data_IF_016723421642
#
_entry.id   IF_016723421642
#
_cell.length_a   1.000
_cell.length_b   1.000
_cell.length_c   1.000
_cell.angle_alpha   90.00
_cell.angle_beta   90.00
_cell.angle_gamma   90.00
#
_symmetry.space_group_name_H-M   'P 1'
#
loop_
_entity.id
_entity.type
_entity.pdbx_description
1 polymer ?
#
# COMPACT_ATOMS: atom_id res chain seq x y z
N UNK A 1 0.58 5.63 12.27
CA UNK A 1 0.10 4.25 11.08
C UNK A 1 1.01 3.08 11.31
N UNK A 2 2.75 4.00 11.01
CA UNK A 2 3.57 2.72 10.70
C UNK A 2 3.90 1.73 12.33
N UNK A 3 3.70 2.73 13.45
CA UNK A 3 4.26 1.91 14.50
C UNK A 3 2.80 0.84 15.15
N UNK A 4 1.75 0.60 14.42
CA UNK A 4 1.19 -0.58 14.85
C UNK A 4 0.32 -0.11 16.21
N UNK A 5 0.42 1.07 16.43
CA UNK A 5 0.20 1.79 17.85
C UNK A 5 -1.83 1.48 18.30
N UNK A 6 -2.03 1.68 17.10
CA UNK A 6 -3.90 1.89 16.74
C UNK A 6 -4.57 0.62 15.71
N UNK A 7 -5.29 -0.05 15.86
CA UNK A 7 -6.29 -0.67 15.10
C UNK A 7 -6.68 0.16 14.08
N UNK A 8 -7.62 0.90 14.12
CA UNK A 8 -8.39 1.82 13.11
C UNK A 8 -8.29 3.36 13.85
N UNK A 9 -7.86 3.84 12.07
CA UNK A 9 -7.56 5.55 12.33
C UNK A 9 -9.15 6.02 11.15
N UNK A 10 -9.82 6.58 11.75
CA UNK A 10 -10.59 7.63 11.58
C UNK A 10 -10.85 9.10 11.00
N UNK A 11 -10.95 9.02 9.60
CA UNK A 11 -10.88 10.55 9.36
C UNK A 11 -11.26 11.19 9.00
N UNK A 12 -11.12 11.96 8.02
CA UNK A 12 -12.10 12.20 6.49
C UNK A 12 -11.29 12.45 5.39
N UNK A 13 -12.45 11.99 4.13
CA UNK A 13 -11.79 11.90 3.05
C UNK A 13 -10.17 12.21 2.90
N UNK A 14 -10.46 13.82 2.50
CA UNK A 14 -9.48 14.56 2.12
C UNK A 14 -7.94 14.50 3.07
N UNK A 15 -8.36 14.53 4.53
CA UNK A 15 -7.08 13.79 5.33
C UNK A 15 -6.37 12.94 4.75
N UNK A 16 -7.47 11.90 4.71
CA UNK A 16 -7.14 10.20 4.99
C UNK A 16 -6.22 9.94 3.36
N UNK A 17 -6.74 10.81 2.47
CA UNK A 17 -6.22 10.65 0.58
C UNK A 17 -4.85 11.36 1.01
N UNK A 18 -4.07 12.96 1.79
CA UNK A 18 -3.06 13.01 2.25
C UNK A 18 -2.42 12.21 2.42
N UNK A 19 -2.98 11.61 3.72
CA UNK A 19 -2.12 10.75 4.31
C UNK A 19 -1.57 9.68 3.54
N UNK A 20 -2.23 8.98 2.81
CA UNK A 20 -1.92 7.84 1.89
C UNK A 20 -1.00 8.51 0.84
N UNK A 21 -1.28 9.55 0.21
CA UNK A 21 -0.07 10.02 -1.15
C UNK A 21 1.22 10.75 -0.68
N UNK A 22 0.82 10.78 0.82
CA UNK A 22 2.22 10.95 1.69
C UNK A 22 2.85 9.62 1.63
N UNK A 23 1.85 8.59 2.19
CA UNK A 23 2.98 7.35 2.85
C UNK A 23 3.09 6.80 1.38
N UNK A 24 2.69 6.95 0.34
CA UNK A 24 3.00 6.27 -1.11
C UNK A 24 5.04 7.02 -1.27
N UNK A 25 4.74 8.15 -1.35
CA UNK A 25 5.69 9.43 -1.36
C UNK A 25 7.06 8.72 -0.69
N UNK A 26 6.52 8.67 0.76
CA UNK A 26 7.91 8.53 1.50
C UNK A 26 8.56 6.78 1.14
N UNK A 27 7.56 5.73 0.62
CA UNK A 27 8.08 4.84 0.27
C UNK A 27 9.01 4.81 -1.20
N UNK A 28 8.64 6.00 -2.31
CA UNK A 28 8.96 6.37 -3.60
C UNK A 28 10.21 7.01 -3.18
N UNK A 29 10.71 7.87 -2.26
CA UNK A 29 11.63 8.32 -1.61
C UNK A 29 12.69 8.13 -0.90
N UNK A 30 12.22 6.61 -0.29
CA UNK A 30 12.83 5.73 0.53
C UNK A 30 13.80 4.64 -0.53
N UNK A 31 12.95 4.38 -1.56
CA UNK A 31 13.38 3.64 -2.55
C UNK A 31 14.89 4.32 -3.77
N UNK A 32 14.67 5.31 -4.37
CA UNK A 32 15.67 6.07 -4.49
C UNK A 32 16.86 6.32 -4.19
N UNK A 33 16.42 6.65 -2.72
CA UNK A 33 17.39 6.85 -1.62
C UNK A 33 18.46 5.62 -1.71
N UNK A 34 17.94 4.55 -1.74
CA UNK A 34 19.09 3.26 -1.55
C UNK A 34 19.49 3.13 -2.70
N UNK A 35 18.97 3.79 -3.80
CA UNK A 35 19.43 3.54 -5.25
C UNK A 35 20.84 4.52 -5.33
N UNK A 36 20.85 5.42 -4.56
CA UNK A 36 21.86 6.51 -4.71
C UNK A 36 22.93 6.18 -3.59
N UNK A 37 22.83 5.33 -2.86
CA UNK A 37 23.70 4.96 -1.73
C UNK A 37 24.76 4.12 -2.63
N UNK A 38 25.36 4.39 -1.41
CA UNK A 38 27.05 3.56 -2.06
C UNK A 38 26.85 1.69 -1.60
N UNK A 39 26.28 1.21 -1.96
CA UNK A 39 25.62 -0.76 -0.93
C UNK A 39 26.00 -1.41 -2.16
N UNK A 40 26.53 -2.27 -1.50
CA UNK A 40 26.96 -3.42 -2.51
C UNK A 40 25.25 -4.16 -2.92
N UNK A 41 25.47 -4.90 -3.92
CA UNK A 41 23.96 -5.20 -4.44
C UNK A 41 23.51 -6.40 -3.78
N UNK A 42 23.92 -7.33 -3.18
CA UNK A 42 23.50 -7.87 -2.09
C UNK A 42 22.19 -7.28 -0.93
N UNK A 43 23.16 -5.96 -0.33
CA UNK A 43 22.31 -5.01 0.26
C UNK A 43 21.22 -4.06 0.10
N UNK A 44 21.67 -3.96 -1.70
CA UNK A 44 20.60 -3.05 -2.38
C UNK A 44 19.28 -3.92 -2.62
N UNK A 45 19.56 -5.14 -2.90
CA UNK A 45 18.60 -6.20 -2.81
C UNK A 45 17.71 -6.34 -1.96
N UNK A 46 18.39 -6.99 -0.68
CA UNK A 46 17.72 -6.87 0.54
C UNK A 46 16.58 -5.69 1.48
N UNK A 47 17.56 -4.21 1.05
CA UNK A 47 17.02 -3.15 1.65
C UNK A 47 15.74 -3.03 0.51
N UNK A 48 15.61 -2.89 -0.53
CA UNK A 48 14.59 -2.94 -1.44
C UNK A 48 13.17 -3.82 -1.13
N UNK A 49 13.71 -5.14 -0.92
CA UNK A 49 12.71 -6.42 -0.70
C UNK A 49 12.00 -6.13 0.62
N UNK A 50 12.82 -5.40 1.67
CA UNK A 50 11.98 -4.93 2.89
C UNK A 50 11.51 -3.97 3.11
N UNK A 51 11.48 -2.72 2.15
CA UNK A 51 10.89 -1.53 1.78
C UNK A 51 9.73 -2.20 1.05
N UNK A 52 9.87 -3.06 0.03
CA UNK A 52 8.57 -3.02 -0.86
C UNK A 52 7.80 -4.09 -0.32
N UNK A 53 7.95 -4.76 0.42
CA UNK A 53 6.65 -5.73 1.68
C UNK A 53 6.22 -4.64 2.34
N UNK A 54 6.83 -3.28 2.96
CA UNK A 54 6.12 -2.41 3.80
C UNK A 54 5.34 -1.27 2.74
N UNK A 55 5.49 -0.97 1.75
CA UNK A 55 5.39 -0.34 0.90
C UNK A 55 4.46 -0.49 -0.12
N UNK A 56 4.23 -1.78 -0.53
CA UNK A 56 3.51 -2.53 -1.94
C UNK A 56 2.19 -2.37 -1.78
N UNK A 57 1.62 -1.34 -2.53
CA UNK A 57 0.33 -0.89 -2.20
C UNK A 57 -0.06 -1.97 -3.29
N UNK A 58 0.36 -2.22 -4.84
CA UNK A 58 -0.05 -2.99 -5.35
C UNK A 58 -1.14 -4.83 -5.17
N UNK A 59 0.22 -4.99 -4.44
CA UNK A 59 -0.52 -7.03 -3.04
C UNK A 59 -1.13 -6.90 -2.09
N UNK A 60 -1.71 -5.12 -1.59
CA UNK A 60 -2.34 -4.87 -0.77
C UNK A 60 -4.10 -4.87 -1.31
N UNK A 61 -4.21 -5.05 -3.12
CA UNK A 61 -5.52 -5.02 -3.04
C UNK A 61 -6.22 -3.76 -3.31
N UNK A 62 -7.58 -3.20 -2.87
CA UNK A 62 -8.04 -2.32 -2.91
C UNK A 62 -8.76 -1.57 -1.98
N UNK A 63 -8.85 -0.78 -1.60
CA UNK A 63 -9.49 -0.17 -0.38
C UNK A 63 -11.68 -0.55 -0.29
N UNK A 64 -11.90 -1.32 0.50
CA UNK A 64 -12.89 -1.78 0.67
C UNK A 64 -13.88 -0.72 1.11
N UNK A 65 -15.04 -0.53 0.65
CA UNK A 65 -16.03 -0.10 1.32
C UNK A 65 -16.92 -0.41 2.37
N UNK A 66 -17.06 0.10 3.91
CA UNK A 66 -17.94 -0.49 4.60
C UNK A 66 -18.69 0.28 4.13
N UNK A 67 -20.23 -0.60 5.14
CA UNK A 67 -21.41 0.21 5.43
C UNK A 67 -22.68 -0.03 3.88
N UNK A 68 -21.82 -1.06 2.79
CA UNK A 68 -22.58 -0.96 1.49
C UNK A 68 -23.18 -2.34 1.97
N UNK A 69 -24.19 -2.59 0.73
CA UNK A 69 -25.20 -4.11 0.80
C UNK A 69 -25.00 -5.08 -0.03
N UNK A 70 -23.64 -4.46 -0.57
CA UNK A 70 -22.69 -5.48 -1.50
C UNK A 70 -21.18 -5.33 -1.42
N UNK A 71 -20.62 -6.12 -1.40
CA UNK A 71 -18.96 -5.75 -1.35
C UNK A 71 -18.34 -5.30 -2.27
N UNK A 72 -18.07 -3.76 -1.78
CA UNK A 72 -17.29 -2.64 -3.01
C UNK A 72 -15.97 -2.72 -2.79
N UNK A 73 -14.82 -2.90 -3.56
CA UNK A 73 -13.64 -2.33 -3.87
C UNK A 73 -13.45 -1.67 -4.78
N UNK A 74 -12.59 -0.42 -4.22
CA UNK A 74 -11.77 0.75 -4.87
C UNK A 74 -10.39 0.41 -5.14
N UNK A 75 -9.97 0.13 -6.32
CA UNK A 75 -8.29 -0.01 -6.55
C UNK A 75 -7.91 1.63 -6.51
N UNK A 76 -6.32 1.53 -7.09
CA UNK A 76 -5.81 3.15 -7.41
C UNK A 76 -6.01 2.67 -8.69
N UNK A 77 -5.63 4.21 -9.40
CA UNK A 77 -5.33 4.36 -10.88
C UNK A 77 -4.47 3.64 -11.62
N UNK A 78 -3.07 3.68 -10.88
CA UNK A 78 -2.37 2.72 -11.23
C UNK A 78 -2.07 0.95 -11.35
N UNK A 79 -3.43 0.67 -10.60
CA UNK A 79 -3.44 -0.72 -10.82
C UNK A 79 -3.15 -1.55 -12.05
N UNK A 80 -2.10 -2.34 -11.60
CA UNK A 80 -1.53 -3.76 -12.36
C UNK A 80 -2.78 -4.74 -12.30
N UNK A 81 -2.52 -5.63 -12.79
CA UNK A 81 -3.40 -7.57 -12.94
C UNK A 81 -3.26 -8.18 -11.96
N UNK A 82 -1.92 -8.41 -11.25
CA UNK A 82 -1.96 -8.38 -9.75
C UNK A 82 -2.61 -7.57 -8.61
N UNK A 83 -3.20 -6.27 -8.79
CA UNK A 83 -3.96 -5.65 -8.27
C UNK A 83 -5.66 -6.04 -8.41
N UNK A 84 -5.32 -6.35 -9.86
CA UNK A 84 -6.99 -7.04 -9.39
C UNK A 84 -7.43 -8.57 -9.11
N UNK A 85 -6.64 -9.35 -9.48
CA UNK A 85 -6.43 -10.52 -8.60
C UNK A 85 -6.57 -10.42 -6.99
N UNK A 86 -5.64 -9.44 -6.77
CA UNK A 86 -5.97 -9.09 -4.90
C UNK A 86 -7.12 -8.46 -4.36
N UNK A 87 -7.53 -7.80 -5.49
CA UNK A 87 -9.11 -7.11 -5.23
C UNK A 87 -10.07 -8.31 -5.27
N UNK A 88 -10.12 -9.26 -6.06
CA UNK A 88 -10.82 -10.12 -6.33
C UNK A 88 -10.98 -11.23 -5.45
N UNK A 89 -9.65 -11.57 -4.71
CA UNK A 89 -9.35 -12.62 -3.73
C UNK A 89 -10.09 -12.18 -1.99
N UNK A 90 -9.61 -10.79 -2.42
CA UNK A 90 -10.35 -9.85 -0.75
C UNK A 90 -12.09 -9.77 -0.90
N UNK A 91 -12.37 -9.44 -2.22
CA UNK A 91 -14.19 -9.45 -2.19
C UNK A 91 -14.43 -11.34 -1.89
N UNK A 92 -13.85 -12.27 -2.51
CA UNK A 92 -14.11 -13.95 -1.74
C UNK A 92 -14.45 -13.56 -0.53
N UNK A 93 -13.30 -13.43 0.45
CA UNK A 93 -12.97 -12.95 1.76
C UNK A 93 -13.91 -12.56 2.61
N UNK A 94 -14.81 -11.39 1.82
CA UNK A 94 -15.43 -10.74 3.09
C UNK A 94 -16.98 -11.74 2.25
N UNK A 95 -17.26 -11.98 3.37
CA UNK A 95 -18.80 -13.14 3.31
C UNK A 95 -19.55 -12.25 4.89
#
# INVERSE_FOLDING_TARGET
MCTGAVDVIVCDGYAGNVLLKSHEAAGLFAMELIGQAELSPAQTVALRETLGRRFELNRRGGAAFLGTKKPVIKMHGCAEEITVLSCAEQLLRTK
#
